data_IF_922488030641
#
_entry.id   IF_922488030641
#
_cell.length_a   1.000
_cell.length_b   1.000
_cell.length_c   1.000
_cell.angle_alpha   90.00
_cell.angle_beta   90.00
_cell.angle_gamma   90.00
#
_symmetry.space_group_name_H-M   'P 1'
#
loop_
_entity.id
_entity.type
_entity.pdbx_description
1 polymer ?
#
# COMPACT_ATOMS: atom_id res chain seq x y z
N UNK A 1 -6.06 -17.75 14.55
CA UNK A 1 -5.50 -17.03 13.78
C UNK A 1 -4.68 -17.45 12.62
N UNK A 2 -4.76 -17.51 11.17
CA UNK A 2 -4.00 -18.07 10.19
C UNK A 2 -2.35 -17.58 10.11
N UNK A 3 -1.74 -18.82 10.85
CA UNK A 3 -0.23 -17.94 10.83
C UNK A 3 0.60 -17.43 9.49
N UNK A 4 -0.02 -18.23 8.43
CA UNK A 4 0.27 -18.55 7.41
C UNK A 4 0.77 -16.64 6.66
N UNK A 5 -0.58 -15.73 7.38
CA UNK A 5 -0.75 -14.56 6.61
C UNK A 5 0.79 -13.50 7.52
N UNK A 6 0.96 -14.02 8.55
CA UNK A 6 1.49 -13.34 9.49
C UNK A 6 3.11 -13.55 8.56
N UNK A 7 3.69 -14.62 8.71
CA UNK A 7 4.87 -15.65 7.52
C UNK A 7 4.85 -14.58 6.48
N UNK A 8 3.73 -14.61 6.01
CA UNK A 8 3.87 -13.73 4.57
C UNK A 8 4.47 -12.44 5.02
N UNK A 9 3.49 -11.78 5.79
CA UNK A 9 4.22 -10.38 6.00
C UNK A 9 5.32 -9.97 6.45
N UNK A 10 5.76 -10.66 7.53
CA UNK A 10 7.36 -10.74 8.24
C UNK A 10 8.51 -11.31 7.06
N UNK A 11 7.91 -12.03 6.25
CA UNK A 11 8.88 -12.29 5.17
C UNK A 11 8.79 -11.06 4.30
N UNK A 12 8.12 -10.33 3.71
CA UNK A 12 7.63 -9.58 3.11
C UNK A 12 8.08 -8.14 3.33
N UNK A 13 8.49 -7.82 4.81
CA UNK A 13 9.44 -6.77 5.74
C UNK A 13 10.99 -6.64 6.20
N UNK A 14 10.73 -8.40 5.94
CA UNK A 14 12.69 -8.86 5.26
C UNK A 14 13.26 -8.24 4.02
N UNK A 15 12.44 -8.76 3.08
CA UNK A 15 12.98 -8.49 1.88
C UNK A 15 12.55 -7.20 1.46
N UNK A 16 11.84 -6.33 2.19
CA UNK A 16 12.09 -4.55 1.97
C UNK A 16 13.27 -4.23 2.43
N UNK A 17 13.82 -4.42 3.67
CA UNK A 17 14.76 -4.24 4.29
C UNK A 17 15.82 -4.23 3.63
N UNK A 18 16.12 -5.45 2.97
CA UNK A 18 17.25 -6.62 2.28
C UNK A 18 17.47 -5.09 0.89
N UNK A 19 16.23 -5.08 0.40
CA UNK A 19 16.41 -4.27 -0.91
C UNK A 19 16.58 -2.59 -0.46
N UNK A 20 16.12 -2.36 0.57
CA UNK A 20 16.14 -0.53 0.79
C UNK A 20 17.92 -0.47 0.75
N UNK A 21 18.31 -1.38 1.81
CA UNK A 21 19.97 -1.23 2.44
C UNK A 21 20.38 -1.51 0.54
N UNK A 22 20.34 -2.41 -0.03
CA UNK A 22 21.04 -1.93 -1.97
C UNK A 22 20.46 -0.98 -2.68
N UNK A 23 19.41 -0.28 -2.65
CA UNK A 23 18.95 0.97 -3.06
C UNK A 23 19.72 2.14 -2.32
N UNK A 24 20.15 2.14 -1.30
CA UNK A 24 20.40 3.27 -0.69
C UNK A 24 22.52 2.67 -1.12
N UNK A 25 22.45 1.47 -1.45
CA UNK A 25 23.99 1.84 -1.84
C UNK A 25 23.58 2.32 -3.15
N UNK A 26 22.77 2.01 -4.18
CA UNK A 26 22.94 2.77 -4.87
C UNK A 26 22.41 4.09 -6.02
N UNK A 27 21.78 4.53 -4.99
CA UNK A 27 21.36 6.19 -4.20
C UNK A 27 22.99 7.47 -4.31
N UNK A 28 23.27 8.05 -5.22
CA UNK A 28 24.46 8.77 -5.17
C UNK A 28 24.51 9.66 -3.80
N UNK A 29 25.71 9.24 -2.49
CA UNK A 29 26.37 9.97 -2.03
C UNK A 29 26.72 11.22 -2.57
N UNK A 30 26.27 12.27 -1.88
CA UNK A 30 26.75 13.90 -2.21
C UNK A 30 28.51 13.75 -2.58
N UNK A 31 29.23 13.03 -2.61
CA UNK A 31 30.88 13.10 -2.80
C UNK A 31 31.21 12.25 -3.76
N UNK A 32 30.35 11.41 -4.54
CA UNK A 32 30.63 9.81 -5.12
C UNK A 32 29.93 9.29 -6.10
N UNK A 33 30.56 9.72 -7.83
CA UNK A 33 29.28 8.47 -8.75
C UNK A 33 28.84 7.51 -7.76
N UNK A 34 27.36 7.48 -8.28
CA UNK A 34 27.37 5.98 -7.72
C UNK A 34 27.85 4.90 -9.33
N UNK A 35 28.98 4.34 -9.02
CA UNK A 35 29.35 3.77 -10.41
C UNK A 35 28.53 2.57 -11.14
N UNK A 36 27.16 2.83 -10.55
CA UNK A 36 25.89 1.88 -10.84
C UNK A 36 25.58 2.37 -12.75
N UNK A 37 26.02 1.55 -13.49
CA UNK A 37 25.44 2.14 -14.76
C UNK A 37 23.59 2.14 -14.77
N UNK A 38 22.93 2.76 -15.95
CA UNK A 38 21.80 3.19 -16.10
C UNK A 38 20.96 1.33 -15.99
N UNK A 39 21.98 0.33 -17.14
CA UNK A 39 21.63 -1.09 -17.05
C UNK A 39 21.36 -1.39 -15.48
N UNK A 40 22.26 -1.49 -14.59
CA UNK A 40 22.19 -1.75 -13.26
C UNK A 40 21.09 -1.51 -12.56
N UNK A 41 21.12 -0.30 -12.58
CA UNK A 41 19.67 0.95 -12.04
C UNK A 41 18.50 -0.13 -12.46
N UNK A 42 18.57 0.00 -13.41
CA UNK A 42 16.91 -0.96 -14.42
C UNK A 42 16.80 -2.07 -13.83
N UNK A 43 18.06 -3.00 -13.60
CA UNK A 43 17.79 -4.64 -12.76
C UNK A 43 17.41 -4.42 -11.62
N UNK A 44 17.59 -3.47 -10.92
CA UNK A 44 17.66 -2.68 -9.20
C UNK A 44 16.27 -2.51 -9.36
N UNK A 45 15.43 -1.64 -10.39
CA UNK A 45 13.85 -1.34 -9.99
C UNK A 45 13.23 -2.93 -10.70
N UNK A 46 13.56 -3.47 -11.37
CA UNK A 46 12.98 -4.70 -12.39
C UNK A 46 12.86 -5.94 -10.49
N UNK A 47 14.09 -6.17 -10.39
CA UNK A 47 14.04 -6.77 -9.16
C UNK A 47 13.09 -6.35 -8.03
N UNK A 48 13.09 -5.05 -7.62
CA UNK A 48 12.08 -4.61 -6.83
C UNK A 48 10.91 -4.74 -7.23
N UNK A 49 10.27 -4.77 -8.44
CA UNK A 49 9.02 -4.86 -8.73
C UNK A 49 8.94 -6.56 -9.00
N UNK A 50 9.86 -6.97 -9.08
CA UNK A 50 9.54 -8.81 -9.14
C UNK A 50 9.58 -9.14 -7.61
N UNK A 51 9.80 -8.59 -6.41
CA UNK A 51 9.25 -9.17 -4.76
C UNK A 51 7.88 -7.95 -4.71
N UNK A 52 7.65 -6.94 -5.43
CA UNK A 52 5.97 -6.48 -5.16
C UNK A 52 4.88 -7.20 -5.48
N UNK A 53 5.08 -7.96 -7.24
CA UNK A 53 4.57 -8.98 -8.05
C UNK A 53 4.63 -10.17 -6.90
N UNK A 54 5.34 -10.88 -6.60
CA UNK A 54 5.70 -11.97 -5.87
C UNK A 54 4.66 -11.77 -4.64
N UNK A 55 4.87 -10.85 -3.92
CA UNK A 55 4.04 -10.87 -2.48
C UNK A 55 2.56 -10.74 -2.54
N UNK A 56 1.83 -9.95 -3.72
CA UNK A 56 0.73 -9.51 -4.03
C UNK A 56 0.40 -10.87 -4.78
N UNK A 57 0.97 -11.86 -5.37
CA UNK A 57 0.46 -12.93 -5.90
C UNK A 57 0.31 -14.25 -4.76
N UNK A 58 1.18 -14.05 -3.92
CA UNK A 58 1.11 -14.63 -2.34
C UNK A 58 -0.24 -14.12 -2.01
N UNK A 59 -0.32 -12.85 -1.83
CA UNK A 59 -1.93 -12.25 -0.80
C UNK A 59 -2.88 -12.56 -1.56
N UNK A 60 -3.14 -12.49 -2.50
CA UNK A 60 -3.73 -13.04 -3.98
C UNK A 60 -4.37 -14.53 -3.48
N UNK A 61 -3.54 -15.21 -3.03
CA UNK A 61 -3.62 -16.70 -2.45
C UNK A 61 -4.62 -16.56 -1.13
N UNK A 62 -3.85 -15.99 -0.34
CA UNK A 62 -4.22 -16.30 0.96
C UNK A 62 -5.87 -15.77 1.29
N UNK A 63 -5.63 -14.48 0.47
CA UNK A 63 -7.15 -13.44 0.55
C UNK A 63 -8.24 -14.55 0.18
N UNK A 64 -8.63 -15.25 -0.63
CA UNK A 64 -9.25 -16.49 -0.84
C UNK A 64 -9.50 -17.14 0.23
N UNK A 65 -8.70 -17.64 1.42
CA UNK A 65 -9.43 -18.54 2.52
C UNK A 65 -9.74 -17.67 3.45
N UNK A 66 -9.76 -16.03 3.65
CA UNK A 66 -9.98 -15.09 4.71
C UNK A 66 -10.22 -13.72 4.27
N UNK A 67 -11.12 -13.49 3.29
CA UNK A 67 -10.91 -11.83 3.25
C UNK A 67 -10.63 -10.59 3.89
N UNK A 68 -11.76 -10.73 4.94
CA UNK A 68 -12.15 -10.23 6.03
C UNK A 68 -11.04 -10.04 7.34
N UNK A 69 -10.27 -10.83 7.12
CA UNK A 69 -8.83 -10.65 7.71
C UNK A 69 -7.67 -9.74 7.48
N UNK A 70 -8.27 -8.84 6.03
CA UNK A 70 -6.98 -8.09 5.40
C UNK A 70 -8.05 -6.85 5.81
N UNK A 71 -9.13 -6.48 6.29
CA UNK A 71 -9.56 -5.38 6.99
C UNK A 71 -8.99 -4.50 8.30
N UNK A 72 -8.82 -5.57 9.00
CA UNK A 72 -8.31 -5.68 10.75
C UNK A 72 -6.91 -6.52 10.45
N UNK A 73 -5.91 -6.73 9.62
CA UNK A 73 -4.79 -7.66 10.06
C UNK A 73 -3.98 -7.69 11.64
N UNK A 74 -3.83 -8.65 12.06
CA UNK A 74 -3.12 -8.76 13.39
C UNK A 74 -2.22 -8.24 13.17
N UNK A 75 -1.59 -8.81 12.13
CA UNK A 75 0.07 -8.31 11.89
C UNK A 75 0.59 -6.54 11.69
N UNK A 76 -0.36 -6.15 11.45
CA UNK A 76 -0.24 -4.90 11.70
C UNK A 76 -0.53 -4.45 12.84
N UNK A 77 0.31 -3.19 13.00
CA UNK A 77 0.20 -2.55 14.11
C UNK A 77 -0.96 -1.61 14.15
N UNK A 78 -1.67 -0.84 15.33
CA UNK A 78 -2.89 -0.03 15.44
C UNK A 78 -2.63 1.23 14.08
N UNK A 79 -1.60 1.60 14.29
CA UNK A 79 -1.12 3.46 13.40
C UNK A 79 -1.52 2.47 11.72
N UNK A 80 -0.57 1.43 11.31
CA UNK A 80 -1.06 0.91 10.10
C UNK A 80 -2.33 0.43 9.87
N UNK A 81 -3.24 -0.37 11.12
CA UNK A 81 -4.40 -0.29 10.42
C UNK A 81 -5.04 0.70 10.20
N UNK A 82 -4.89 2.02 11.00
CA UNK A 82 -5.58 3.23 10.62
C UNK A 82 -5.58 4.03 9.72
N UNK A 83 -4.58 3.71 8.83
CA UNK A 83 -4.26 3.93 7.23
C UNK A 83 -4.59 3.32 5.99
N UNK A 84 -4.95 1.75 6.17
CA UNK A 84 -5.09 0.61 5.15
C UNK A 84 -5.95 1.16 4.35
N UNK A 85 -6.05 1.12 3.17
CA UNK A 85 -7.03 1.43 2.10
C UNK A 85 -7.69 -0.20 1.85
N UNK A 86 -8.68 -0.59 1.95
CA UNK A 86 -8.80 -2.22 0.97
C UNK A 86 -7.57 -3.34 1.55
N UNK A 87 -7.31 -3.53 2.80
CA UNK A 87 -6.33 -4.01 2.84
C UNK A 87 -4.55 -3.96 2.57
N UNK A 88 -4.43 -2.69 2.39
CA UNK A 88 -3.24 -2.20 2.08
C UNK A 88 -3.06 -0.68 2.13
N UNK A 89 -1.59 -0.46 1.69
CA UNK A 89 -2.04 1.19 0.90
C UNK A 89 -2.84 1.79 0.06
N UNK A 90 -2.99 3.22 -0.01
CA UNK A 90 -3.63 3.44 -1.35
C UNK A 90 -2.75 3.76 -2.21
N UNK A 91 -3.32 3.35 -3.36
CA UNK A 91 -2.06 3.79 -4.93
C UNK A 91 -1.65 4.94 -4.59
N UNK A 92 -2.83 6.20 -4.69
CA UNK A 92 -2.16 7.13 -5.19
C UNK A 92 -0.76 7.81 -3.71
N UNK A 93 -0.90 6.94 -2.77
CA UNK A 93 0.30 7.07 -1.73
C UNK A 93 1.26 7.52 -2.68
N UNK A 94 1.66 6.80 -3.50
CA UNK A 94 3.33 6.58 -3.89
C UNK A 94 3.28 7.46 -5.12
N UNK A 95 2.12 8.13 -5.92
CA UNK A 95 2.15 9.40 -6.26
C UNK A 95 2.70 10.78 -5.68
N UNK A 96 1.88 11.04 -4.78
CA UNK A 96 1.78 11.90 -3.75
C UNK A 96 2.80 11.89 -3.24
N UNK A 97 3.91 11.12 -3.38
CA UNK A 97 5.10 10.38 -2.59
C UNK A 97 6.10 11.40 -3.68
N UNK A 98 6.12 10.86 -5.18
CA UNK A 98 6.74 11.98 -5.86
C UNK A 98 6.68 12.97 -6.01
N UNK A 99 5.01 13.95 -5.74
CA UNK A 99 4.84 15.50 -5.72
C UNK A 99 5.67 16.10 -4.74
N UNK A 100 5.57 14.99 -3.02
CA UNK A 100 6.44 15.61 -2.51
C UNK A 100 7.89 15.65 -2.39
N UNK A 101 8.43 14.76 -3.26
CA UNK A 101 10.21 14.84 -3.32
C UNK A 101 10.74 15.69 -4.09
N UNK A 102 9.53 16.09 -5.37
CA UNK A 102 9.69 17.09 -6.29
C UNK A 102 9.46 18.21 -5.79
N UNK A 103 8.41 18.56 -4.98
CA UNK A 103 8.46 19.81 -4.68
C UNK A 103 9.77 20.06 -3.34
N UNK A 104 10.00 19.42 -3.07
CA UNK A 104 11.24 19.74 -1.56
C UNK A 104 12.51 19.78 -2.67
N UNK A 105 12.43 19.41 -3.43
CA UNK A 105 13.69 19.90 -4.39
C UNK A 105 13.55 21.42 -5.14
N UNK A 106 12.65 21.88 -5.38
CA UNK A 106 11.97 22.84 -6.03
C UNK A 106 12.28 23.99 -4.58
N UNK A 107 11.85 23.46 -3.37
CA UNK A 107 11.94 24.61 -2.54
C UNK A 107 13.60 24.88 -2.03
N UNK A 108 13.87 23.78 -2.26
CA UNK A 108 15.58 23.93 -1.91
C UNK A 108 16.37 24.63 -2.64
N UNK A 109 15.89 24.81 -4.41
CA UNK A 109 16.62 25.40 -5.60
C UNK A 109 16.13 27.07 -5.10
N UNK A 110 14.92 27.25 -4.85
CA UNK A 110 13.98 28.44 -4.37
C UNK A 110 15.09 29.32 -2.78
N UNK A 111 15.11 28.42 -2.25
CA UNK A 111 16.21 29.09 -1.19
C UNK A 111 17.57 29.19 -1.31
N UNK A 112 18.04 28.63 -2.53
CA UNK A 112 19.44 28.80 -2.69
C UNK A 112 19.79 30.39 -3.74
N UNK A 113 18.64 30.23 -3.96
CA UNK A 113 18.54 31.46 -4.71
C UNK A 113 18.37 32.78 -4.44
N UNK A 114 17.51 32.71 -3.33
CA UNK A 114 17.14 33.65 -2.59
C UNK A 114 18.71 34.30 -1.86
N UNK A 115 18.68 33.05 -0.92
CA UNK A 115 20.55 33.36 -0.67
C UNK A 115 21.40 33.83 -1.40
N UNK A 116 21.44 33.90 -2.78
CA UNK A 116 22.50 34.18 -4.04
C UNK A 116 22.62 35.50 -4.04
N UNK A 117 22.28 36.68 -3.59
CA UNK A 117 21.93 37.84 -4.39
C UNK A 117 23.15 38.85 -3.55
N UNK A 118 24.19 38.31 -3.63
CA UNK A 118 25.18 39.03 -3.89
C UNK A 118 25.96 39.10 -5.54
N UNK A 119 26.05 39.82 -6.20
CA UNK A 119 26.62 40.06 -7.35
C UNK A 119 27.76 39.44 -7.45
N UNK A 120 28.56 38.01 -8.01
CA UNK A 120 29.51 38.03 -8.40
C UNK A 120 29.26 36.60 -8.85
N UNK A 121 28.95 35.47 -8.17
CA UNK A 121 28.42 34.02 -8.53
C UNK A 121 27.66 33.45 -10.18
N UNK A 122 27.20 34.58 -10.38
CA UNK A 122 26.16 34.29 -11.67
C UNK A 122 26.82 34.49 -12.74
N UNK A 123 28.06 34.72 -12.97
CA UNK A 123 28.75 34.30 -14.22
C UNK A 123 29.47 32.89 -14.51
N UNK A 124 29.43 32.06 -12.97
CA UNK A 124 29.95 30.79 -13.07
C UNK A 124 28.83 29.74 -13.15
N UNK A 125 27.33 30.34 -13.25
CA UNK A 125 26.45 29.49 -13.20
C UNK A 125 25.96 29.03 -14.74
N UNK A 126 26.79 29.55 -15.93
CA UNK A 126 26.52 29.68 -16.91
C UNK A 126 27.47 28.91 -18.20
N UNK A 127 28.50 28.20 -17.35
CA UNK A 127 28.99 27.27 -18.58
C UNK A 127 29.51 26.19 -17.33
N UNK A 128 29.03 25.00 -18.17
CA UNK A 128 29.34 23.44 -17.89
C UNK A 128 28.91 22.60 -16.60
N UNK A 129 27.57 22.20 -16.62
CA UNK A 129 27.25 21.26 -15.53
C UNK A 129 26.97 21.49 -14.38
N UNK A 130 26.14 22.61 -14.04
CA UNK A 130 25.78 22.87 -12.28
C UNK A 130 24.27 21.95 -12.13
N UNK A 131 24.44 21.24 -10.91
CA UNK A 131 24.90 21.05 -9.70
C UNK A 131 23.78 21.84 -8.77
N UNK A 132 23.54 20.65 -8.07
CA UNK A 132 22.59 20.41 -7.09
C UNK A 132 20.97 20.07 -7.20
N UNK A 133 20.99 18.58 -7.39
CA UNK A 133 19.20 18.28 -7.24
C UNK A 133 19.33 17.19 -6.84
N UNK A 134 18.74 17.15 -5.54
CA UNK A 134 17.99 15.84 -5.19
C UNK A 134 16.59 16.08 -5.45
N UNK A 135 15.51 15.05 -4.99
CA UNK A 135 15.75 13.29 -5.21
C UNK A 135 14.63 13.13 -5.90
N UNK A 136 14.30 13.94 -7.03
CA UNK A 136 13.51 13.18 -8.29
C UNK A 136 13.08 14.67 -9.03
N UNK A 137 13.89 15.38 -9.66
CA UNK A 137 13.91 15.87 -11.01
C UNK A 137 13.28 15.77 -12.18
N UNK A 138 11.81 15.40 -11.76
CA UNK A 138 10.79 15.21 -13.06
C UNK A 138 11.09 16.48 -14.02
N UNK A 139 10.89 16.28 -15.51
CA UNK A 139 10.76 16.65 -16.24
C UNK A 139 9.39 17.13 -16.70
N UNK A 140 8.68 18.19 -17.32
CA UNK A 140 7.69 18.82 -17.57
C UNK A 140 7.02 17.37 -18.19
N UNK A 141 7.30 16.42 -19.16
CA UNK A 141 6.94 15.70 -19.54
C UNK A 141 6.15 14.61 -18.72
N UNK A 142 7.49 14.63 -17.83
CA UNK A 142 7.34 13.08 -16.64
C UNK A 142 5.46 13.45 -15.97
N UNK A 143 6.20 14.95 -15.26
CA UNK A 143 4.92 15.59 -14.80
C UNK A 143 3.71 15.24 -15.01
N UNK A 144 3.48 15.57 -16.46
CA UNK A 144 1.98 15.41 -17.15
C UNK A 144 1.83 14.12 -17.11
N UNK A 145 2.68 12.98 -17.64
CA UNK A 145 2.46 11.34 -17.54
C UNK A 145 2.38 11.18 -15.91
N UNK A 146 2.91 11.65 -15.14
CA UNK A 146 2.78 11.46 -13.00
C UNK A 146 1.05 11.47 -13.19
N UNK A 147 0.87 13.24 -13.50
CA UNK A 147 -0.65 13.63 -13.34
C UNK A 147 -1.62 12.63 -13.89
N UNK A 148 -1.75 12.02 -14.95
CA UNK A 148 -2.46 11.42 -16.21
C UNK A 148 -2.43 10.07 -15.52
N UNK A 149 -1.61 9.58 -14.54
CA UNK A 149 -1.60 8.00 -13.90
C UNK A 149 -2.14 8.56 -12.60
N UNK A 150 -2.10 9.53 -11.88
CA UNK A 150 -3.14 9.77 -11.04
C UNK A 150 -4.40 10.34 -11.27
N UNK A 151 -4.56 10.62 -12.05
CA UNK A 151 -6.46 11.20 -12.54
C UNK A 151 -6.83 9.64 -12.76
N UNK A 152 -6.16 8.49 -13.54
CA UNK A 152 -6.58 7.23 -13.80
C UNK A 152 -6.55 6.54 -12.65
N UNK A 153 -5.74 6.46 -11.76
CA UNK A 153 -5.40 5.85 -10.26
C UNK A 153 -6.84 6.12 -9.15
N UNK A 154 -6.53 7.64 -9.07
CA UNK A 154 -7.93 8.07 -8.16
C UNK A 154 -9.35 7.76 -8.99
N UNK A 155 -9.68 7.59 -10.11
CA UNK A 155 -11.10 7.14 -10.43
C UNK A 155 -11.34 5.64 -10.19
N UNK A 156 -10.35 4.73 -10.09
CA UNK A 156 -10.94 3.16 -9.88
C UNK A 156 -10.63 3.23 -8.61
N UNK A 157 -9.69 4.20 -7.18
CA UNK A 157 -10.06 4.33 -5.95
C UNK A 157 -11.53 4.71 -5.84
N UNK A 158 -11.61 5.82 -6.31
CA UNK A 158 -13.23 6.21 -6.09
C UNK A 158 -14.22 5.05 -6.38
N UNK A 159 -13.83 4.08 -7.23
CA UNK A 159 -15.02 2.60 -7.51
C UNK A 159 -14.53 1.62 -6.66
N UNK A 160 -13.61 1.47 -6.57
CA UNK A 160 -13.04 0.50 -5.41
C UNK A 160 -13.87 1.02 -4.02
N UNK A 161 -13.89 2.20 -3.78
CA UNK A 161 -14.32 2.67 -2.64
C UNK A 161 -15.86 2.41 -2.52
N UNK A 162 -16.24 3.22 -3.41
CA UNK A 162 -18.20 3.13 -4.16
C UNK A 162 -18.70 1.31 -3.69
N UNK A 163 -17.46 0.65 -4.40
CA UNK A 163 -18.14 -0.93 -4.10
C UNK A 163 -18.34 -1.22 -2.46
N UNK A 164 -17.09 -0.95 -2.04
CA UNK A 164 -17.03 -1.10 -0.99
C UNK A 164 -18.24 -0.76 0.70
N UNK A 165 -18.46 0.45 -0.07
CA UNK A 165 -19.37 1.06 0.44
C UNK A 165 -21.11 0.64 0.80
N UNK A 166 -20.99 0.12 -0.91
CA UNK A 166 -22.60 -0.48 -0.95
C UNK A 166 -22.41 -2.11 -0.85
N UNK A 167 -21.16 -2.62 -0.66
CA UNK A 167 -21.19 -4.23 0.53
C UNK A 167 -21.04 -3.86 1.60
N UNK A 168 -20.78 -3.06 2.00
CA UNK A 168 -20.98 -2.19 3.93
C UNK A 168 -22.44 -2.35 3.94
N UNK A 169 -23.44 -1.89 3.24
CA UNK A 169 -24.98 -1.37 3.25
C UNK A 169 -25.54 -2.51 3.31
N UNK A 170 -25.24 -3.66 2.60
CA UNK A 170 -25.78 -4.72 1.96
C UNK A 170 -25.54 -5.81 3.02
N UNK A 171 -25.01 -5.86 4.07
CA UNK A 171 -24.56 -6.60 5.48
C UNK A 171 -26.12 -6.72 6.20
N UNK A 172 -26.54 -5.40 5.94
CA UNK A 172 -28.03 -4.91 6.64
C UNK A 172 -29.13 -5.49 5.73
N UNK A 173 -29.53 -5.82 4.34
CA UNK A 173 -30.51 -5.68 3.49
C UNK A 173 -30.00 -7.68 3.16
N UNK A 174 -28.84 -8.36 2.97
CA UNK A 174 -28.73 -9.12 3.04
C UNK A 174 -28.06 -10.41 4.11
N UNK A 175 -28.24 -12.06 3.85
CA UNK A 175 -29.10 -12.54 4.71
C UNK A 175 -29.22 -12.49 6.32
N UNK A 176 -28.26 -11.72 6.94
CA UNK A 176 -27.77 -11.95 8.83
C UNK A 176 -29.53 -11.50 9.19
N UNK A 177 -30.19 -10.36 9.11
CA UNK A 177 -31.17 -9.76 9.32
C UNK A 177 -32.39 -10.41 9.29
N UNK A 178 -32.67 -11.33 7.79
CA UNK A 178 -33.84 -11.97 7.59
C UNK A 178 -33.63 -13.31 8.38
N UNK A 179 -32.16 -13.69 8.62
CA UNK A 179 -31.87 -14.80 9.16
C UNK A 179 -31.84 -14.84 10.94
N UNK A 180 -31.87 -13.55 11.47
CA UNK A 180 -31.54 -13.39 12.57
C UNK A 180 -33.38 -13.20 13.31
N UNK A 181 -34.15 -12.74 12.53
CA UNK A 181 -35.42 -12.73 12.45
C UNK A 181 -36.04 -13.78 12.39
N UNK A 182 -36.10 -14.92 11.93
CA UNK A 182 -36.42 -16.39 11.51
C UNK A 182 -36.12 -16.89 12.56
N UNK A 183 -34.72 -16.86 12.90
CA UNK A 183 -34.58 -17.68 14.83
C UNK A 183 -35.08 -17.17 15.41
N UNK A 184 -35.65 -15.85 15.59
CA UNK A 184 -36.21 -15.30 16.93
C UNK A 184 -37.89 -15.24 17.07
N UNK A 185 -38.65 -15.60 15.99
CA UNK A 185 -39.77 -16.25 15.47
C UNK A 185 -39.78 -17.36 15.53
N UNK A 186 -38.61 -18.86 15.47
CA UNK A 186 -38.77 -19.96 15.83
C UNK A 186 -38.54 -20.15 16.72
N UNK A 187 -37.85 -19.37 18.15
CA UNK A 187 -37.25 -19.39 19.29
C UNK A 187 -39.18 -19.17 20.00
N UNK A 188 -39.71 -18.29 19.77
CA UNK A 188 -41.17 -17.81 19.65
C UNK A 188 -42.22 -18.64 19.81
N UNK A 189 -41.93 -19.11 18.64
CA UNK A 189 -42.92 -20.47 18.46
C UNK A 189 -42.69 -21.46 19.31
N UNK A 190 -41.63 -22.20 19.38
CA UNK A 190 -40.85 -23.23 20.36
C UNK A 190 -41.14 -23.28 22.02
N UNK A 191 -42.37 -23.17 22.35
CA UNK A 191 -42.98 -22.93 24.06
C UNK A 191 -42.43 -24.54 23.83
N UNK A 192 -42.09 -25.15 24.22
CA UNK A 192 -42.16 -26.57 25.27
C UNK A 192 -42.18 -27.70 24.06
N UNK A 193 -40.80 -28.47 24.22
CA UNK A 193 -40.78 -29.86 23.85
C UNK A 193 -40.92 -30.35 22.45
N UNK A 194 -39.72 -30.60 21.84
CA UNK A 194 -39.40 -31.79 21.55
C UNK A 194 -37.65 -31.97 21.50
N UNK A 195 -37.02 -32.91 21.40
CA UNK A 195 -35.93 -33.30 21.54
C UNK A 195 -35.53 -33.31 19.76
N UNK A 196 -34.33 -32.82 19.75
CA UNK A 196 -33.26 -33.55 18.76
C UNK A 196 -33.50 -33.02 16.92
N UNK A 197 -32.68 -32.86 17.07
CA UNK A 197 -31.47 -32.97 15.23
C UNK A 197 -32.90 -31.95 14.53
N UNK A 198 -32.01 -30.36 14.75
CA UNK A 198 -32.15 -29.80 13.31
C UNK A 198 -31.49 -28.28 13.76
N UNK A 199 -30.32 -28.75 14.28
CA UNK A 199 -29.57 -27.41 14.89
C UNK A 199 -28.64 -26.76 13.40
N UNK A 200 -27.94 -27.73 12.50
CA UNK A 200 -27.36 -27.60 11.34
C UNK A 200 -28.04 -27.08 10.49
N UNK A 201 -28.97 -26.85 9.91
CA UNK A 201 -29.62 -26.23 8.75
C UNK A 201 -29.65 -24.34 8.79
N UNK A 202 -29.96 -24.42 9.99
CA UNK A 202 -29.66 -22.30 10.23
C UNK A 202 -28.44 -22.13 10.47
N UNK A 203 -27.55 -22.76 10.99
CA UNK A 203 -25.99 -22.29 10.97
C UNK A 203 -25.62 -22.10 9.96
N UNK A 204 -25.70 -23.47 9.00
CA UNK A 204 -25.42 -23.28 7.61
C UNK A 204 -25.46 -22.05 6.90
N UNK A 205 -27.14 -21.68 7.13
CA UNK A 205 -27.11 -20.54 6.30
C UNK A 205 -26.48 -19.23 6.37
N UNK A 206 -26.26 -19.13 7.87
CA UNK A 206 -25.43 -17.91 8.00
C UNK A 206 -23.83 -18.06 7.76
N UNK A 207 -23.47 -19.13 7.70
CA UNK A 207 -22.14 -19.17 7.68
C UNK A 207 -22.19 -19.18 6.01
N UNK A 208 -23.00 -19.49 5.06
CA UNK A 208 -22.78 -19.63 3.49
C UNK A 208 -22.92 -17.59 3.63
N UNK A 209 -24.07 -16.84 4.55
CA UNK A 209 -24.30 -15.79 4.32
C UNK A 209 -22.79 -14.81 4.60
N UNK A 210 -22.15 -15.39 5.50
CA UNK A 210 -20.99 -14.79 5.91
C UNK A 210 -19.58 -15.11 4.77
N UNK A 211 -19.77 -15.98 4.17
CA UNK A 211 -18.71 -17.18 3.18
C UNK A 211 -19.12 -15.89 2.26
N UNK A 212 -20.24 -15.32 1.48
CA UNK A 212 -20.71 -14.84 0.17
C UNK A 212 -19.92 -13.37 0.15
N UNK A 213 -19.88 -12.80 1.90
CA UNK A 213 -19.62 -11.61 2.28
C UNK A 213 -18.04 -11.77 2.04
N UNK A 214 -17.16 -12.50 2.72
CA UNK A 214 -16.09 -12.81 2.54
C UNK A 214 -15.07 -12.79 0.98
N UNK A 215 -15.88 -13.51 0.00
CA UNK A 215 -15.48 -14.01 -1.16
C UNK A 215 -15.80 -12.24 -1.63
N UNK A 216 -16.85 -11.57 -1.20
CA UNK A 216 -17.12 -10.17 -1.87
C UNK A 216 -15.72 -9.73 -1.54
N UNK A 217 -15.46 -9.44 -0.81
CA UNK A 217 -14.27 -8.49 0.23
C UNK A 217 -13.09 -9.05 -0.53
N UNK A 218 -12.46 -10.18 -0.15
CA UNK A 218 -11.75 -11.52 -1.35
C UNK A 218 -11.63 -10.16 -2.52
N UNK A 219 -12.85 -10.37 -3.13
CA UNK A 219 -12.34 -9.73 -4.61
C UNK A 219 -12.06 -8.52 -4.86
N UNK A 220 -12.25 -8.16 -4.00
CA UNK A 220 -12.18 -6.26 -3.81
C UNK A 220 -10.89 -5.95 -3.16
N UNK A 221 -10.09 -6.70 -2.42
CA UNK A 221 -8.59 -6.63 -1.80
C UNK A 221 -8.02 -6.96 -3.38
N UNK A 222 -8.11 -8.04 -4.28
CA UNK A 222 -7.76 -8.62 -5.59
C UNK A 222 -7.54 -7.84 -6.48
N UNK A 223 -8.73 -6.94 -6.15
CA UNK A 223 -8.53 -5.80 -7.58
C UNK A 223 -8.08 -4.63 -6.86
N UNK A 224 -8.13 -4.36 -5.79
CA UNK A 224 -6.98 -3.24 -5.24
C UNK A 224 -5.90 -3.13 -5.24
N UNK A 225 -5.08 -4.56 -5.05
CA UNK A 225 -3.94 -5.25 -5.29
C UNK A 225 -3.92 -5.17 -6.61
N UNK A 226 -3.98 -5.47 -7.63
CA UNK A 226 -3.88 -4.86 -8.72
C UNK A 226 -3.89 -3.75 -9.15
N UNK A 227 -4.47 -2.73 -8.82
CA UNK A 227 -4.07 -1.59 -8.91
C UNK A 227 -3.07 -0.87 -8.40
N UNK A 228 -2.90 -1.42 -7.42
CA UNK A 228 -1.62 -1.09 -6.29
C UNK A 228 -0.23 -1.52 -7.06
N UNK A 229 -0.20 -2.51 -7.92
CA UNK A 229 0.91 -2.98 -8.97
C UNK A 229 0.79 -2.85 -9.93
N UNK A 230 -0.21 -2.08 -10.74
CA UNK A 230 -0.17 -1.58 -11.93
C UNK A 230 0.15 -0.46 -11.94
N UNK A 231 -0.41 0.72 -10.94
CA UNK A 231 0.10 1.89 -10.43
C UNK A 231 1.35 2.14 -10.22
N UNK A 232 2.11 1.19 -9.16
CA UNK A 232 3.45 1.31 -9.41
C UNK A 232 4.54 0.59 -10.35
N UNK A 233 4.01 0.05 -10.94
CA UNK A 233 4.75 -0.92 -12.29
C UNK A 233 4.46 0.74 -13.10
N UNK A 234 3.88 1.14 -13.83
CA UNK A 234 3.44 2.21 -14.93
C UNK A 234 4.59 3.41 -13.94
N UNK A 235 4.15 3.59 -12.71
CA UNK A 235 5.07 4.51 -12.66
C UNK A 235 6.93 4.68 -12.20
N UNK A 236 7.44 3.23 -12.09
CA UNK A 236 8.76 2.89 -12.29
C UNK A 236 8.80 2.44 -13.04
N UNK A 237 8.64 1.78 -14.00
CA UNK A 237 9.23 1.27 -15.48
C UNK A 237 8.75 2.02 -16.59
N UNK A 238 7.53 3.09 -17.06
CA UNK A 238 6.96 3.35 -17.88
C UNK A 238 7.61 5.05 -17.81
N UNK A 239 7.33 5.85 -16.52
CA UNK A 239 7.59 7.14 -16.71
C UNK A 239 8.51 7.83 -16.01
N UNK A 240 9.55 6.84 -14.61
CA UNK A 240 10.81 7.72 -14.38
C UNK A 240 11.69 6.73 -15.02
N UNK A 241 12.78 7.72 -14.77
CA UNK A 241 14.39 7.06 -15.33
C UNK A 241 14.94 6.21 -14.30
N UNK A 242 15.36 4.99 -14.49
CA UNK A 242 15.80 4.36 -13.40
C UNK A 242 16.61 4.39 -12.29
N UNK A 243 17.50 5.83 -12.25
CA UNK A 243 17.53 6.57 -11.18
C UNK A 243 16.00 7.06 -10.06
N UNK A 244 15.37 8.02 -10.81
CA UNK A 244 14.28 8.15 -9.80
C UNK A 244 13.18 7.44 -9.91
N UNK A 245 13.58 5.90 -9.97
CA UNK A 245 13.00 5.02 -9.57
C UNK A 245 13.37 4.47 -8.77
N UNK A 246 14.66 4.46 -8.86
CA UNK A 246 15.34 3.91 -7.48
C UNK A 246 15.13 4.90 -6.48
N UNK A 247 15.20 5.88 -6.27
CA UNK A 247 15.53 7.05 -5.66
C UNK A 247 13.93 6.93 -5.13
N UNK A 248 12.72 6.62 -5.52
CA UNK A 248 11.58 6.25 -5.24
C UNK A 248 11.50 5.44 -4.30
N UNK A 249 12.08 4.25 -4.96
CA UNK A 249 11.61 3.21 -4.00
C UNK A 249 12.57 3.08 -2.55
N UNK A 250 13.76 3.50 -2.74
CA UNK A 250 14.29 3.89 -1.61
C UNK A 250 13.57 4.43 -0.50
N UNK A 251 13.17 5.88 -0.95
CA UNK A 251 12.07 6.56 0.26
C UNK A 251 11.02 5.96 0.78
N UNK A 252 9.92 5.18 -0.34
CA UNK A 252 8.92 4.59 -0.11
C UNK A 252 8.92 3.41 1.11
N UNK A 253 10.28 2.58 0.87
CA UNK A 253 10.84 1.56 1.77
C UNK A 253 11.21 1.86 2.70
N UNK A 254 12.06 2.77 2.76
CA UNK A 254 12.45 3.89 4.29
C UNK A 254 10.63 3.95 5.33
N UNK A 255 10.07 5.05 4.26
CA UNK A 255 8.85 5.35 4.97
C UNK A 255 7.89 4.26 5.33
N UNK A 256 7.65 3.34 4.72
CA UNK A 256 7.22 2.10 5.37
C UNK A 256 7.74 1.01 6.49
N UNK A 257 8.97 0.98 6.52
CA UNK A 257 9.87 0.09 7.63
C UNK A 257 9.57 1.55 8.93
N UNK A 258 10.04 2.80 8.40
CA UNK A 258 9.82 3.60 9.75
C UNK A 258 8.30 3.82 10.47
N UNK A 259 7.38 3.70 9.94
CA UNK A 259 6.08 3.70 10.03
C UNK A 259 5.50 2.17 11.07
N UNK A 260 6.46 1.15 10.51
CA UNK A 260 6.00 -0.49 11.04
C UNK A 260 6.89 -0.18 12.33
N UNK A 261 8.14 0.46 12.16
CA UNK A 261 8.68 0.20 13.59
C UNK A 261 8.16 1.19 14.58
N UNK A 262 7.71 2.62 14.02
CA UNK A 262 7.36 3.69 15.05
C UNK A 262 5.87 3.42 15.78
N UNK A 263 5.12 2.88 14.52
CA UNK A 263 4.09 1.86 15.30
C UNK A 263 3.90 0.93 15.95
N UNK A 264 5.13 0.05 16.08
CA UNK A 264 5.22 -1.22 16.88
C UNK A 264 5.41 -0.14 18.54
N UNK A 265 6.64 0.44 18.45
CA UNK A 265 6.98 1.32 19.44
C UNK A 265 5.41 1.89 20.28
N UNK A 266 5.01 2.27 19.58
CA UNK A 266 3.60 3.37 19.88
C UNK A 266 2.43 2.25 20.55
N UNK A 267 2.13 1.24 20.07
CA UNK A 267 1.00 0.37 20.74
C UNK A 267 1.97 -0.58 22.23
N UNK A 268 3.35 -0.62 21.82
CA UNK A 268 4.01 -1.26 22.83
C UNK A 268 4.23 -0.21 24.74
N UNK A 269 4.33 1.07 24.04
CA UNK A 269 3.90 2.13 25.06
C UNK A 269 2.25 2.41 25.63
N UNK A 270 1.30 1.91 24.68
CA UNK A 270 0.24 2.02 25.14
C UNK A 270 -0.80 0.52 25.58
N UNK A 271 0.38 -0.63 25.82
CA UNK A 271 -0.13 -1.72 26.11
C UNK A 271 -0.66 -2.85 25.62
N UNK A 272 -0.35 -2.45 24.35
CA UNK A 272 -1.13 -3.78 23.51
C UNK A 272 0.05 -4.05 22.88
N UNK A 273 -0.06 -5.44 23.57
CA UNK A 273 0.96 -6.53 23.03
C UNK A 273 0.05 -7.46 21.69
N UNK A 274 1.09 -7.71 20.73
CA UNK A 274 0.74 -8.26 19.42
C UNK A 274 0.28 -10.14 19.78
N UNK A 275 -0.64 -9.81 19.78
CA UNK A 275 -1.08 -11.42 20.02
C UNK A 275 -1.03 -12.23 21.64
N UNK A 276 -1.97 -11.95 22.36
CA UNK A 276 -2.89 -12.55 22.94
C UNK A 276 -4.02 -13.02 22.99
#
# INVERSE_FOLDING_TARGET
MDGRFLACYEEWLRIQGADLNELLQAVPTQNGNSDLSEGQLRQLVDKNMRHYEDYYELRRRLVRNDGPAFFSPSWCNSFENSVLWIGGCRPSMFIRLIYSLSSADLEAHLDSLVAGSSMVAAAVASASHGGGAGLVGLSSSQLAFVNDLHKATLKDEERITSQMATLQESVADRPLIPIVKERQQQRSRSGASSCGVNGDSGDQEVEAAMQEYAEAIASMVEEADRLRVETARRLLSEILTPKQAVELLATAKQLHLSVHEWGGQRDLKQGRCRGC
#
